data_IF_477046677802
#
_entry.id   IF_477046677802
#
_cell.length_a   1.000
_cell.length_b   1.000
_cell.length_c   1.000
_cell.angle_alpha   90.00
_cell.angle_beta   90.00
_cell.angle_gamma   90.00
#
_symmetry.space_group_name_H-M   'P 1'
#
loop_
_entity.id
_entity.type
_entity.pdbx_description
1 polymer ?
#
# COMPACT_ATOMS: atom_id res chain seq x y z
N UNK A 1 -45.18 44.86 57.68
CA UNK A 1 -45.08 43.09 57.46
C UNK A 1 -45.64 42.61 56.30
N UNK A 2 -46.17 43.15 55.21
CA UNK A 2 -46.91 42.64 54.02
C UNK A 2 -46.45 42.40 52.85
N UNK A 3 -45.04 43.25 52.57
CA UNK A 3 -44.26 43.36 51.78
C UNK A 3 -43.22 42.44 51.63
N UNK A 4 -42.34 41.46 52.69
CA UNK A 4 -41.88 40.37 52.34
C UNK A 4 -42.18 38.98 51.45
N UNK A 5 -44.05 39.32 51.80
CA UNK A 5 -44.33 38.14 51.40
C UNK A 5 -44.76 38.29 49.92
N UNK A 6 -44.69 39.54 49.33
CA UNK A 6 -44.78 40.05 48.22
C UNK A 6 -43.31 39.90 47.42
N UNK A 7 -42.26 39.75 47.77
CA UNK A 7 -41.14 39.74 47.28
C UNK A 7 -40.71 37.91 47.42
N UNK A 8 -41.08 37.16 48.38
CA UNK A 8 -40.72 36.00 48.18
C UNK A 8 -41.92 35.21 47.08
N UNK A 9 -42.99 35.50 46.92
CA UNK A 9 -43.65 35.47 45.94
C UNK A 9 -43.27 35.69 44.39
N UNK A 10 -42.28 36.85 44.28
CA UNK A 10 -41.90 37.06 42.90
C UNK A 10 -41.01 36.47 42.93
N UNK A 11 -39.90 35.74 43.57
CA UNK A 11 -38.83 35.38 43.58
C UNK A 11 -39.15 33.83 43.48
N UNK A 12 -40.15 33.41 43.30
CA UNK A 12 -41.38 32.06 43.24
C UNK A 12 -41.25 31.82 41.88
N UNK A 13 -41.61 33.16 41.22
CA UNK A 13 -42.06 33.16 40.09
C UNK A 13 -41.18 34.00 38.56
N UNK A 14 -39.93 33.70 39.32
CA UNK A 14 -38.80 34.09 38.66
C UNK A 14 -37.81 33.01 38.74
N UNK A 15 -38.02 32.09 39.16
CA UNK A 15 -37.06 30.67 39.60
C UNK A 15 -37.18 29.52 38.66
N UNK A 16 -38.44 29.84 37.24
CA UNK A 16 -38.15 29.30 35.60
C UNK A 16 -37.21 29.78 34.96
N UNK A 17 -35.95 29.58 35.39
CA UNK A 17 -35.07 29.87 34.17
C UNK A 17 -34.69 28.89 33.35
N UNK A 18 -35.07 28.17 32.16
CA UNK A 18 -35.48 27.72 30.88
C UNK A 18 -34.35 26.44 31.27
N UNK A 19 -34.62 25.29 31.68
CA UNK A 19 -33.91 24.07 31.15
C UNK A 19 -33.98 23.96 29.84
N UNK A 20 -34.01 24.26 29.11
CA UNK A 20 -33.92 24.03 27.19
C UNK A 20 -33.17 22.78 27.43
N UNK A 21 -33.89 21.53 27.83
CA UNK A 21 -33.20 20.44 27.15
C UNK A 21 -32.99 20.05 26.05
N UNK A 22 -32.22 19.52 25.26
CA UNK A 22 -32.58 18.63 23.77
C UNK A 22 -33.62 18.24 23.48
N UNK A 23 -34.84 17.94 22.78
CA UNK A 23 -35.32 17.37 23.00
C UNK A 23 -35.15 16.48 22.00
N UNK A 24 -36.05 14.77 21.93
CA UNK A 24 -35.69 13.88 21.70
C UNK A 24 -35.35 13.66 20.04
N UNK A 25 -36.52 14.48 19.41
CA UNK A 25 -36.79 14.63 18.09
C UNK A 25 -35.42 15.05 17.45
N UNK A 26 -34.21 16.83 17.98
CA UNK A 26 -33.79 16.81 17.87
C UNK A 26 -32.45 16.10 17.61
N UNK A 27 -32.24 14.78 18.67
CA UNK A 27 -31.03 14.45 18.74
C UNK A 27 -31.48 13.42 17.35
N UNK A 28 -32.60 12.65 17.05
CA UNK A 28 -32.97 12.08 16.26
C UNK A 28 -32.68 12.59 14.68
N UNK A 29 -32.78 13.71 14.52
CA UNK A 29 -32.90 14.30 13.32
C UNK A 29 -31.41 14.65 13.00
N UNK A 30 -30.16 14.32 13.57
CA UNK A 30 -28.81 14.56 14.02
C UNK A 30 -28.51 12.89 13.74
N UNK A 31 -28.92 12.15 14.30
CA UNK A 31 -28.19 10.83 14.04
C UNK A 31 -28.96 10.14 12.70
N UNK A 32 -29.90 11.10 12.17
CA UNK A 32 -30.16 10.33 10.42
C UNK A 32 -29.34 11.44 9.70
N UNK A 33 -29.27 12.57 9.97
CA UNK A 33 -27.98 13.08 9.23
C UNK A 33 -26.83 12.59 8.90
N UNK A 34 -26.12 12.20 10.52
CA UNK A 34 -24.80 11.38 10.46
C UNK A 34 -24.91 10.44 9.91
N UNK A 35 -25.92 9.46 10.07
CA UNK A 35 -26.15 7.96 9.18
C UNK A 35 -25.88 8.23 7.58
N UNK A 36 -26.62 9.30 7.31
CA UNK A 36 -26.52 9.54 5.57
C UNK A 36 -25.20 9.68 5.19
N UNK A 37 -24.66 10.73 6.08
CA UNK A 37 -23.39 11.17 5.73
C UNK A 37 -22.59 9.98 5.74
N UNK A 38 -22.05 9.34 6.67
CA UNK A 38 -21.60 7.69 7.13
C UNK A 38 -21.54 6.84 5.99
N UNK A 39 -22.65 6.60 5.45
CA UNK A 39 -23.30 5.57 4.19
C UNK A 39 -22.88 6.03 3.20
N UNK A 40 -22.43 6.66 2.65
CA UNK A 40 -21.83 7.45 1.72
C UNK A 40 -19.94 7.64 2.33
N UNK A 41 -19.81 7.92 3.15
CA UNK A 41 -18.18 8.23 3.35
C UNK A 41 -17.55 6.93 3.89
N UNK A 42 -18.51 6.47 4.09
CA UNK A 42 -17.41 4.92 5.00
C UNK A 42 -16.49 4.06 3.74
N UNK A 43 -17.39 3.69 2.49
CA UNK A 43 -17.32 2.70 1.54
C UNK A 43 -16.19 3.75 0.76
N UNK A 44 -16.10 4.79 0.72
CA UNK A 44 -15.09 5.51 -0.01
C UNK A 44 -13.72 5.15 0.84
N UNK A 45 -13.67 5.75 1.98
CA UNK A 45 -12.64 5.77 3.67
C UNK A 45 -12.14 4.31 3.17
N UNK A 46 -12.85 3.42 3.13
CA UNK A 46 -12.32 2.18 2.92
C UNK A 46 -12.13 1.67 1.36
N UNK A 47 -12.16 2.01 0.38
CA UNK A 47 -11.33 2.15 -0.46
C UNK A 47 -10.00 2.90 -0.98
N UNK A 48 -9.71 4.22 0.01
CA UNK A 48 -8.96 5.07 0.12
C UNK A 48 -8.18 4.27 0.88
N UNK A 49 -8.56 3.64 1.97
CA UNK A 49 -7.52 2.85 2.67
C UNK A 49 -6.85 1.74 2.14
N UNK A 50 -7.49 1.21 1.24
CA UNK A 50 -6.99 0.19 0.62
C UNK A 50 -6.00 0.74 -0.72
N UNK A 51 -6.11 1.11 -1.53
CA UNK A 51 -5.32 2.44 -1.97
C UNK A 51 -3.99 2.28 -1.50
N UNK A 52 -3.70 3.20 -0.41
CA UNK A 52 -2.96 3.38 0.15
C UNK A 52 -1.94 2.33 0.69
N UNK A 53 -2.33 1.06 1.72
CA UNK A 53 -1.71 -0.22 1.20
C UNK A 53 -1.05 -0.33 -0.48
N UNK A 54 -2.19 -0.76 -1.28
CA UNK A 54 -1.47 -0.65 -2.69
C UNK A 54 -0.16 -0.16 -2.70
N UNK A 55 -0.59 1.58 -2.77
CA UNK A 55 0.75 2.50 -3.08
C UNK A 55 2.10 2.01 -2.08
N UNK A 56 1.63 1.91 -0.86
CA UNK A 56 2.80 1.07 -0.19
C UNK A 56 4.02 0.02 -0.20
N UNK A 57 3.15 -1.02 -0.89
CA UNK A 57 3.72 -2.13 -1.41
C UNK A 57 4.26 -1.55 -2.87
N UNK A 58 3.45 -1.01 -4.09
CA UNK A 58 4.18 -0.65 -5.08
C UNK A 58 5.75 0.30 -4.93
N UNK A 59 5.47 1.08 -3.84
CA UNK A 59 6.75 2.01 -3.12
C UNK A 59 7.92 1.50 -2.86
N UNK A 60 7.68 0.20 -2.14
CA UNK A 60 8.30 -0.71 -1.59
C UNK A 60 9.23 -1.92 -2.81
N UNK A 61 8.46 -2.17 -3.69
CA UNK A 61 8.86 -2.57 -4.63
C UNK A 61 10.08 -2.19 -5.49
N UNK A 62 9.17 -0.88 -5.56
CA UNK A 62 10.20 0.13 -6.49
C UNK A 62 11.40 0.47 -5.87
N UNK A 63 11.32 0.69 -5.04
CA UNK A 63 12.31 1.40 -4.17
C UNK A 63 13.71 0.12 -4.14
N UNK A 64 13.42 -1.28 -3.36
CA UNK A 64 13.96 -2.55 -4.14
C UNK A 64 14.36 -2.60 -5.49
N UNK A 65 13.68 -2.57 -6.71
CA UNK A 65 14.26 -2.37 -8.01
C UNK A 65 15.02 -1.18 -8.18
N UNK A 66 15.12 -0.11 -7.50
CA UNK A 66 16.15 0.69 -7.65
C UNK A 66 17.30 0.62 -7.22
N UNK A 67 17.01 0.59 -5.45
CA UNK A 67 18.73 -0.07 -5.24
C UNK A 67 19.24 -1.69 -5.88
N UNK A 68 18.43 -2.22 -6.61
CA UNK A 68 18.87 -3.54 -6.93
C UNK A 68 19.79 -3.06 -8.20
N UNK A 69 19.22 -2.40 -9.17
CA UNK A 69 20.14 -1.50 -9.90
C UNK A 69 21.20 -0.26 -9.65
N UNK A 70 21.07 0.51 -8.74
CA UNK A 70 22.24 0.91 -8.05
C UNK A 70 23.38 0.15 -7.49
N UNK A 71 23.27 -1.18 -6.94
CA UNK A 71 24.19 -2.18 -6.44
C UNK A 71 24.86 -2.75 -7.38
N UNK A 72 23.89 -3.26 -8.47
CA UNK A 72 24.42 -4.26 -9.73
C UNK A 72 25.78 -2.68 -10.43
N UNK A 73 25.55 -2.11 -10.65
CA UNK A 73 25.73 -0.81 -11.49
C UNK A 73 26.91 -0.13 -10.52
N UNK A 74 27.16 -0.27 -9.15
CA UNK A 74 28.12 0.11 -8.17
C UNK A 74 28.80 -0.50 -7.85
N UNK A 75 28.60 -1.57 -7.38
CA UNK A 75 29.23 -2.72 -6.52
C UNK A 75 30.27 -3.85 -6.94
N UNK A 76 29.65 -4.74 -7.36
CA UNK A 76 30.16 -5.85 -8.10
C UNK A 76 29.94 -6.60 -9.24
N UNK A 77 28.47 -6.13 -10.03
CA UNK A 77 27.82 -6.79 -10.66
C UNK A 77 26.80 -8.07 -10.51
N UNK A 78 26.57 -7.49 -8.95
CA UNK A 78 25.61 -8.70 -7.98
C UNK A 78 24.44 -7.92 -7.72
N UNK A 79 23.75 -8.87 -7.76
CA UNK A 79 22.34 -8.33 -6.46
C UNK A 79 22.17 -8.76 -5.62
N UNK A 80 21.62 -7.99 -4.58
CA UNK A 80 21.51 -8.14 -3.31
C UNK A 80 20.65 -9.48 -3.10
N UNK A 81 20.69 -10.45 -2.02
CA UNK A 81 20.28 -11.57 -1.86
C UNK A 81 19.17 -11.32 0.14
N UNK A 82 19.85 -10.04 0.35
CA UNK A 82 19.09 -9.75 1.48
C UNK A 82 18.73 -8.37 1.52
N UNK A 83 17.79 -7.89 2.35
CA UNK A 83 16.96 -6.51 2.57
C UNK A 83 18.22 -5.45 3.13
N UNK A 84 19.06 -6.39 4.28
CA UNK A 84 19.97 -5.36 5.08
C UNK A 84 21.00 -5.23 3.91
N UNK A 85 21.50 -6.04 3.15
CA UNK A 85 22.42 -5.07 1.74
C UNK A 85 21.85 -3.92 0.95
N UNK A 86 20.29 -4.14 0.72
CA UNK A 86 19.70 -2.96 0.51
C UNK A 86 19.23 -2.13 1.35
N UNK A 87 19.82 -0.35 0.80
CA UNK A 87 19.67 0.53 2.37
C UNK A 87 17.78 0.86 1.86
N UNK A 88 17.05 -0.07 1.93
CA UNK A 88 15.48 0.07 1.51
C UNK A 88 14.77 1.02 2.76
N UNK A 89 15.56 0.86 3.98
CA UNK A 89 15.18 1.81 5.27
C UNK A 89 13.53 0.77 5.89
N UNK A 90 12.45 0.62 5.34
CA UNK A 90 11.45 0.26 5.52
C UNK A 90 11.22 -1.63 5.89
N UNK A 91 12.24 -1.91 4.66
CA UNK A 91 12.14 -3.43 4.44
C UNK A 91 13.51 -4.00 5.03
N UNK A 92 13.25 -4.56 6.60
CA UNK A 92 14.81 -5.15 7.10
C UNK A 92 14.81 -6.86 7.34
N UNK A 93 15.72 -7.09 6.91
CA UNK A 93 15.64 -8.69 6.73
C UNK A 93 17.20 -9.24 6.08
N UNK A 94 17.71 -10.32 6.87
CA UNK A 94 18.72 -10.91 6.45
C UNK A 94 18.84 -12.08 5.15
N UNK A 95 17.55 -12.49 5.36
CA UNK A 95 16.87 -13.88 4.18
C UNK A 95 16.00 -13.60 3.30
N UNK A 96 16.19 -12.35 2.61
CA UNK A 96 15.32 -12.12 1.33
C UNK A 96 13.69 -11.82 2.02
N UNK A 97 13.78 -12.40 2.88
CA UNK A 97 12.32 -11.77 3.41
C UNK A 97 12.04 -11.28 4.49
N UNK A 98 10.99 -10.43 4.39
CA UNK A 98 10.40 -9.88 5.22
C UNK A 98 8.86 -9.08 5.29
N UNK A 99 8.37 -8.74 6.31
CA UNK A 99 6.88 -8.93 6.58
C UNK A 99 6.34 -7.12 7.36
N UNK A 100 5.82 -6.60 6.14
CA UNK A 100 4.87 -4.92 7.05
C UNK A 100 3.84 -5.38 7.50
N UNK A 101 2.62 -4.56 7.86
CA UNK A 101 1.48 -5.20 8.60
C UNK A 101 0.67 -5.22 7.48
N UNK A 102 0.76 -4.95 6.29
CA UNK A 102 0.18 -5.26 4.98
C UNK A 102 0.53 -6.33 3.87
N UNK A 103 1.59 -6.58 3.91
CA UNK A 103 2.77 -7.24 3.04
C UNK A 103 3.58 -7.96 3.41
N UNK A 104 3.83 -9.61 3.11
CA UNK A 104 5.19 -10.42 2.95
C UNK A 104 5.93 -10.09 1.74
N UNK A 105 6.88 -9.67 2.05
CA UNK A 105 8.00 -9.66 0.87
C UNK A 105 9.06 -10.68 0.68
N UNK A 106 9.13 -10.86 -0.44
CA UNK A 106 10.00 -11.82 -0.80
C UNK A 106 10.82 -11.75 -1.72
N UNK A 107 12.22 -11.47 -1.49
CA UNK A 107 13.33 -11.47 -2.62
C UNK A 107 14.27 -12.89 -2.75
N UNK A 108 14.36 -13.51 -4.24
CA UNK A 108 14.39 -14.43 -4.74
C UNK A 108 15.30 -13.85 -5.63
N UNK A 109 16.72 -14.63 -5.93
CA UNK A 109 17.26 -14.95 -7.40
C UNK A 109 16.61 -15.91 -8.40
N UNK A 110 16.01 -15.58 -9.27
CA UNK A 110 15.41 -16.10 -9.89
C UNK A 110 16.20 -17.27 -11.27
N UNK A 111 17.12 -16.91 -10.93
CA UNK A 111 18.11 -17.83 -11.71
C UNK A 111 19.26 -18.55 -11.30
N UNK A 112 20.11 -19.05 -11.78
CA UNK A 112 21.06 -19.98 -11.72
C UNK A 112 21.98 -18.93 -11.88
N UNK A 113 22.61 -18.15 -12.86
CA UNK A 113 23.33 -17.24 -13.47
C UNK A 113 23.64 -15.90 -12.38
N UNK A 114 22.78 -15.77 -11.97
CA UNK A 114 22.95 -14.39 -10.72
C UNK A 114 22.49 -13.10 -11.30
N UNK A 115 21.66 -13.26 -12.60
CA UNK A 115 21.28 -12.46 -13.42
C UNK A 115 19.97 -11.78 -13.44
N UNK A 116 18.70 -11.98 -12.14
CA UNK A 116 17.96 -11.77 -11.88
C UNK A 116 17.39 -11.91 -10.74
N UNK A 117 16.75 -10.82 -10.57
CA UNK A 117 16.25 -10.67 -8.72
C UNK A 117 14.85 -10.59 -9.25
N UNK A 118 13.97 -10.87 -8.17
CA UNK A 118 12.37 -11.39 -8.25
C UNK A 118 12.12 -10.46 -6.88
N UNK A 119 11.38 -9.61 -6.62
CA UNK A 119 10.83 -9.20 -5.28
C UNK A 119 9.01 -8.81 -5.44
N UNK A 120 8.82 -10.34 -4.98
CA UNK A 120 7.24 -10.53 -4.61
C UNK A 120 6.51 -9.64 -3.30
N UNK A 121 5.89 -8.72 -3.70
CA UNK A 121 4.98 -8.21 -2.45
C UNK A 121 3.32 -8.94 -1.95
N UNK A 122 3.31 -9.84 -1.59
CA UNK A 122 2.08 -11.01 -1.43
C UNK A 122 1.36 -10.20 -0.31
N UNK A 123 0.04 -9.90 -0.76
CA UNK A 123 -1.34 -8.78 0.40
C UNK A 123 -1.54 -10.23 1.31
N UNK A 124 -1.65 -9.30 2.55
CA UNK A 124 -2.17 -10.04 3.48
C UNK A 124 -3.58 -10.09 4.04
N UNK A 125 -3.90 -9.48 2.77
CA UNK A 125 -5.95 -9.00 3.06
C UNK A 125 -6.54 -9.08 1.24
N UNK A 126 -7.73 -8.59 1.42
CA UNK A 126 -8.51 -8.74 0.40
C UNK A 126 -8.01 -7.20 -1.05
N UNK A 127 -6.55 -7.06 -0.84
CA UNK A 127 -6.10 -5.86 -1.71
C UNK A 127 -4.93 -7.01 -2.66
N UNK A 128 -4.33 -6.21 -3.71
CA UNK A 128 -3.74 -6.39 -4.82
C UNK A 128 -2.52 -6.89 -4.24
N UNK A 129 -1.87 -7.75 -4.88
CA UNK A 129 -0.52 -8.17 -4.87
C UNK A 129 0.26 -7.41 -5.93
N UNK A 130 1.96 -7.05 -5.68
CA UNK A 130 2.95 -6.69 -6.53
C UNK A 130 4.22 -7.60 -6.73
N UNK A 131 4.02 -7.74 -7.63
CA UNK A 131 5.96 -8.18 -8.06
C UNK A 131 6.67 -7.34 -9.07
N UNK A 132 8.22 -7.57 -8.60
CA UNK A 132 9.07 -6.42 -8.91
C UNK A 132 10.31 -7.60 -9.55
N UNK A 133 10.24 -7.14 -10.88
CA UNK A 133 11.88 -7.97 -11.39
C UNK A 133 12.65 -6.91 -11.70
N UNK A 134 14.44 -7.02 -11.38
CA UNK A 134 15.42 -6.58 -12.00
C UNK A 134 16.26 -7.51 -12.59
N UNK A 135 16.33 -7.25 -13.22
CA UNK A 135 17.56 -8.16 -15.23
C UNK A 135 18.63 -7.08 -15.03
N UNK A 136 19.80 -8.08 -15.07
CA UNK A 136 20.91 -7.75 -15.80
C UNK A 136 21.16 -8.47 -17.10
N UNK A 137 21.19 -7.63 -18.40
CA UNK A 137 20.89 -8.47 -19.58
C UNK A 137 22.41 -7.73 -20.69
N UNK A 138 22.33 -8.20 -21.56
CA UNK A 138 23.48 -7.60 -22.58
C UNK A 138 22.44 -7.48 -23.70
N UNK A 139 22.28 -6.53 -24.49
CA UNK A 139 21.51 -5.80 -25.75
C UNK A 139 22.17 -5.96 -26.54
N UNK A 140 21.48 -5.72 -28.14
CA UNK A 140 22.25 -6.48 -29.31
C UNK A 140 23.07 -5.59 -29.96
N UNK A 141 23.49 -5.06 -28.89
CA UNK A 141 24.39 -3.66 -29.49
C UNK A 141 25.80 -4.23 -28.30
N UNK A 142 25.54 -5.36 -27.62
CA UNK A 142 26.82 -6.02 -26.91
C UNK A 142 27.40 -4.92 -25.67
N UNK A 143 25.88 -4.21 -25.32
CA UNK A 143 26.34 -3.35 -24.37
C UNK A 143 25.60 -3.86 -22.80
N UNK A 144 26.41 -4.34 -21.54
CA UNK A 144 25.57 -4.45 -20.13
C UNK A 144 24.56 -3.33 -20.57
N UNK A 145 23.14 -4.03 -19.97
CA UNK A 145 21.95 -3.07 -19.61
C UNK A 145 21.38 -3.90 -17.89
N UNK A 146 20.74 -2.87 -17.23
CA UNK A 146 19.72 -3.44 -16.34
C UNK A 146 18.37 -2.95 -16.71
N UNK A 147 17.31 -3.96 -17.25
CA UNK A 147 16.20 -3.57 -16.65
C UNK A 147 15.25 -3.85 -15.61
N UNK A 148 14.29 -2.97 -15.79
CA UNK A 148 13.29 -3.35 -14.12
C UNK A 148 11.78 -3.18 -14.55
N UNK A 149 11.30 -3.68 -14.10
CA UNK A 149 9.44 -3.23 -13.98
C UNK A 149 8.82 -3.63 -12.98
N UNK A 150 7.58 -3.37 -12.56
CA UNK A 150 6.90 -3.72 -11.56
C UNK A 150 5.56 -4.56 -12.71
N UNK A 151 4.90 -5.63 -11.70
CA UNK A 151 3.64 -6.11 -11.92
C UNK A 151 3.04 -6.19 -10.90
N UNK A 152 1.38 -6.21 -11.41
CA UNK A 152 0.05 -6.44 -10.16
C UNK A 152 -0.66 -7.36 -10.69
N UNK A 153 -0.62 -8.07 -9.67
CA UNK A 153 -1.97 -9.10 -9.62
C UNK A 153 -2.97 -8.99 -10.04
N UNK A 154 -3.64 -9.56 -11.00
CA UNK A 154 -4.78 -9.53 -11.92
C UNK A 154 -6.62 -9.50 -11.14
N UNK A 155 -6.21 -10.31 -9.54
CA UNK A 155 -7.16 -10.58 -8.68
C UNK A 155 -6.66 -9.75 -7.64
N UNK A 156 -7.42 -9.19 -6.38
CA UNK A 156 -7.00 -9.05 -5.03
C UNK A 156 -6.93 -10.22 -4.76
N UNK A 157 -6.31 -9.99 -3.08
CA UNK A 157 -6.62 -11.26 -2.50
C UNK A 157 -6.07 -12.83 -2.72
N UNK A 158 -5.67 -12.85 -3.31
CA UNK A 158 -4.64 -13.69 -4.20
C UNK A 158 -3.53 -14.07 -3.22
N UNK A 159 -3.57 -14.94 -2.08
CA UNK A 159 -3.05 -14.89 -1.18
C UNK A 159 -1.86 -16.18 -1.46
N UNK A 160 -0.44 -15.90 -1.77
CA UNK A 160 0.36 -17.13 -2.37
C UNK A 160 0.95 -17.63 -3.67
N UNK A 161 -0.10 -17.13 -4.42
CA UNK A 161 -0.55 -17.12 -6.03
C UNK A 161 0.08 -16.13 -7.28
N UNK A 162 0.99 -15.85 -6.82
CA UNK A 162 1.99 -15.57 -7.74
C UNK A 162 2.42 -17.05 -8.12
N UNK A 163 1.94 -18.12 -8.82
CA UNK A 163 2.14 -19.26 -9.12
C UNK A 163 2.82 -18.64 -10.59
N UNK A 164 3.86 -19.03 -10.79
CA UNK A 164 5.24 -18.60 -11.84
C UNK A 164 4.75 -17.52 -12.78
N UNK A 165 6.08 -16.70 -12.09
CA UNK A 165 6.15 -15.57 -13.71
C UNK A 165 5.60 -14.82 -13.99
N UNK A 166 5.13 -13.84 -13.28
CA UNK A 166 4.40 -12.28 -13.84
C UNK A 166 5.47 -11.35 -14.69
N UNK A 167 7.16 -11.75 -14.11
CA UNK A 167 8.24 -11.27 -14.58
C UNK A 167 8.60 -11.75 -16.04
N UNK A 168 8.66 -11.46 -16.84
CA UNK A 168 9.15 -12.16 -18.38
C UNK A 168 10.54 -11.25 -18.72
N UNK A 169 11.80 -11.92 -18.49
CA UNK A 169 12.82 -11.37 -19.05
C UNK A 169 12.73 -11.16 -20.31
N UNK A 170 14.05 -9.95 -20.29
CA UNK A 170 14.47 -9.63 -21.62
C UNK A 170 14.98 -10.23 -23.00
N UNK A 171 14.85 -10.09 -24.11
CA UNK A 171 15.33 -10.70 -24.91
C UNK A 171 16.36 -10.19 -25.68
N UNK A 172 17.30 -10.44 -25.35
CA UNK A 172 18.65 -9.97 -26.41
C UNK A 172 18.82 -10.04 -27.60
N UNK A 173 18.15 -11.22 -27.83
CA UNK A 173 18.18 -11.17 -29.79
C UNK A 173 17.29 -10.27 -30.24
N UNK A 174 15.81 -9.68 -29.85
CA UNK A 174 14.62 -8.61 -30.27
C UNK A 174 15.28 -7.73 -30.05
N UNK A 175 15.72 -7.37 -28.61
CA UNK A 175 16.29 -6.04 -27.70
C UNK A 175 14.72 -5.69 -26.92
N UNK A 176 13.89 -6.69 -26.69
CA UNK A 176 12.78 -6.21 -25.85
C UNK A 176 13.17 -6.03 -24.38
N UNK A 177 12.38 -5.25 -23.76
CA UNK A 177 12.64 -5.22 -22.57
C UNK A 177 12.19 -6.06 -21.26
N UNK A 178 11.90 -6.35 -20.21
CA UNK A 178 11.45 -6.82 -19.07
C UNK A 178 9.82 -6.63 -19.82
N UNK A 179 9.22 -7.40 -19.66
CA UNK A 179 7.68 -7.21 -19.55
C UNK A 179 6.46 -8.17 -18.60
N UNK A 180 5.37 -8.18 -18.43
CA UNK A 180 4.66 -9.01 -17.50
C UNK A 180 3.85 -9.75 -17.89
N UNK A 181 3.76 -11.40 -17.78
CA UNK A 181 2.82 -12.33 -17.97
C UNK A 181 1.39 -12.12 -17.11
N UNK A 182 0.18 -12.41 -17.84
CA UNK A 182 -0.71 -12.70 -16.66
C UNK A 182 -0.91 -11.67 -15.90
N UNK A 183 -0.55 -10.17 -16.04
CA UNK A 183 -0.45 -8.79 -15.38
C UNK A 183 -1.22 -7.63 -15.51
N UNK A 184 -2.32 -7.67 -14.77
CA UNK A 184 -3.64 -6.57 -15.02
C UNK A 184 -2.44 -4.90 -15.24
N UNK A 185 -1.70 -5.09 -15.09
CA UNK A 185 -0.86 -4.15 -15.78
C UNK A 185 0.62 -3.81 -15.18
N UNK A 186 1.86 -3.78 -16.00
CA UNK A 186 3.01 -3.18 -16.28
C UNK A 186 2.66 -1.89 -15.76
N UNK A 187 3.19 -1.81 -14.58
CA UNK A 187 3.50 -0.18 -13.67
C UNK A 187 4.87 0.24 -14.40
N UNK A 188 4.78 0.98 -14.83
CA UNK A 188 6.36 1.63 -15.37
C UNK A 188 7.02 2.02 -14.01
N UNK A 189 8.84 1.60 -14.15
CA UNK A 189 9.85 1.88 -13.64
C UNK A 189 9.82 3.39 -12.99
#
# INVERSE_FOLDING_TARGET
>A
MKSDLKLKYLQLLNKKKANAGFTLIELLVVIIIIGILAAIALPNFLNQSNKAKESEAKQNVATVNKQQGIRYAGEDGSFATSYDELATGSLTGDTGTTTTKNYNYNMEPDDTDGTLVITTANALGEWRSYEGGVEAYTNKSNNAVTGSIICQSDVPGLVGGFASLNYIKSNATTNQPPSCQNASKALGS
#
